data_IF_079459928211
#
_entry.id   IF_079459928211
#
_cell.length_a   1.000
_cell.length_b   1.000
_cell.length_c   1.000
_cell.angle_alpha   90.00
_cell.angle_beta   90.00
_cell.angle_gamma   90.00
#
_symmetry.space_group_name_H-M   'P 1'
#
loop_
_entity.id
_entity.type
_entity.pdbx_description
1 polymer ?
#
# COMPACT_ATOMS: atom_id res chain seq x y z
N UNK A 1 -8.33 -7.20 29.62
CA UNK A 1 -8.86 -6.45 28.74
C UNK A 1 -9.35 -7.31 27.55
N UNK A 2 -10.55 -7.52 26.59
CA UNK A 2 -10.64 -8.30 25.71
C UNK A 2 -10.06 -8.18 24.36
N UNK A 3 -8.94 -9.22 23.36
CA UNK A 3 -8.67 -8.39 22.27
C UNK A 3 -9.47 -7.74 21.32
N UNK A 4 -10.82 -7.64 21.43
CA UNK A 4 -11.84 -7.13 20.36
C UNK A 4 -11.81 -5.90 21.33
N UNK A 5 -11.77 -5.44 22.55
CA UNK A 5 -11.99 -3.86 23.05
C UNK A 5 -10.48 -3.57 22.92
N UNK A 6 -9.22 -4.03 22.78
CA UNK A 6 -8.15 -3.30 22.78
C UNK A 6 -8.09 -3.38 21.04
N UNK A 7 -8.80 -4.22 20.06
CA UNK A 7 -8.67 -3.73 18.69
C UNK A 7 -9.13 -2.71 18.76
N UNK A 8 -10.74 -2.60 18.84
CA UNK A 8 -11.66 -1.24 19.02
C UNK A 8 -11.34 0.19 19.48
N UNK A 9 -9.96 0.11 20.52
CA UNK A 9 -9.01 0.70 20.96
C UNK A 9 -8.38 1.63 19.91
N UNK A 10 -7.57 0.77 19.64
CA UNK A 10 -6.25 0.85 18.36
C UNK A 10 -7.09 1.12 17.47
N UNK A 11 -8.10 1.13 17.14
CA UNK A 11 -8.74 1.48 15.71
C UNK A 11 -9.14 2.74 16.01
N UNK A 12 -10.10 2.75 16.78
CA UNK A 12 -10.75 4.11 17.31
C UNK A 12 -9.77 5.21 17.22
N UNK A 13 -8.32 5.00 18.17
CA UNK A 13 -7.31 5.91 18.24
C UNK A 13 -6.78 6.70 16.85
N UNK A 14 -6.31 5.83 16.05
CA UNK A 14 -5.76 5.57 14.48
C UNK A 14 -6.71 6.64 14.07
N UNK A 15 -8.10 6.62 14.05
CA UNK A 15 -8.36 7.47 12.91
C UNK A 15 -8.86 8.29 13.97
N UNK A 16 -9.11 8.69 15.03
CA UNK A 16 -9.45 9.89 15.80
C UNK A 16 -8.06 10.67 15.47
N UNK A 17 -6.27 10.18 15.35
CA UNK A 17 -5.52 10.46 15.14
C UNK A 17 -5.40 11.28 13.61
N UNK A 18 -5.86 10.36 12.91
CA UNK A 18 -5.90 10.76 11.39
C UNK A 18 -7.38 12.43 11.20
N UNK A 19 -7.87 11.78 11.57
CA UNK A 19 -8.89 13.04 11.75
C UNK A 19 -8.60 14.41 12.50
N UNK A 20 -7.90 14.15 13.49
CA UNK A 20 -7.20 15.22 13.99
C UNK A 20 -6.11 15.75 13.47
N UNK A 21 -4.87 15.29 12.56
CA UNK A 21 -4.15 15.56 11.44
C UNK A 21 -4.88 16.31 10.61
N UNK A 22 -6.12 15.74 9.55
CA UNK A 22 -6.84 16.58 9.02
C UNK A 22 -7.51 18.23 9.16
N UNK A 23 -8.19 17.83 10.55
CA UNK A 23 -8.34 19.31 11.13
C UNK A 23 -7.03 20.07 11.19
N UNK A 24 -5.95 19.53 11.46
CA UNK A 24 -4.93 20.63 12.24
C UNK A 24 -4.50 21.01 11.44
N UNK A 25 -4.02 20.17 9.73
CA UNK A 25 -3.83 20.77 8.41
C UNK A 25 -4.95 21.06 7.70
N UNK A 26 -5.99 21.74 7.82
CA UNK A 26 -7.39 22.20 7.16
C UNK A 26 -6.51 23.17 6.11
N UNK A 27 -6.98 22.66 4.65
CA UNK A 27 -6.90 23.60 3.67
C UNK A 27 -7.85 24.58 3.60
N UNK A 28 -6.75 25.82 3.32
CA UNK A 28 -7.62 27.53 3.20
C UNK A 28 -7.63 28.18 1.53
N UNK A 29 -6.51 27.34 0.91
CA UNK A 29 -6.73 27.79 -0.48
C UNK A 29 -6.22 26.63 -1.21
N UNK A 30 -6.58 26.90 -3.01
CA UNK A 30 -6.21 25.48 -3.75
C UNK A 30 -4.93 24.86 -3.92
N UNK A 31 -4.02 26.39 -3.85
CA UNK A 31 -2.48 25.58 -3.80
C UNK A 31 -2.24 24.97 -2.10
N UNK A 32 -3.02 25.18 -0.98
CA UNK A 32 -2.81 23.93 -0.17
C UNK A 32 -3.56 22.66 -0.57
N UNK A 33 -4.75 23.03 -1.03
CA UNK A 33 -5.79 21.51 -1.28
C UNK A 33 -5.13 20.61 -2.08
N UNK A 34 -4.13 20.89 -3.30
CA UNK A 34 -3.72 20.39 -4.58
C UNK A 34 -1.79 19.90 -4.05
N UNK A 35 -1.60 21.07 -3.23
CA UNK A 35 0.30 20.98 -3.40
C UNK A 35 0.65 21.03 -2.43
N UNK A 36 -0.34 21.03 -1.22
CA UNK A 36 0.45 21.46 0.25
C UNK A 36 1.45 22.79 0.74
N UNK A 37 1.28 24.00 -0.25
CA UNK A 37 1.84 24.98 -0.96
C UNK A 37 3.55 24.70 -0.68
N UNK A 38 3.67 23.05 -0.90
CA UNK A 38 5.69 23.46 -1.56
C UNK A 38 5.91 22.73 -0.39
N UNK A 39 5.49 23.33 0.96
CA UNK A 39 6.45 22.89 2.48
C UNK A 39 6.27 21.62 2.77
N UNK A 40 6.27 20.30 2.05
CA UNK A 40 6.24 19.23 2.53
C UNK A 40 7.54 18.84 2.64
N UNK A 41 8.42 18.08 3.46
CA UNK A 41 9.62 17.55 3.55
C UNK A 41 9.51 16.13 2.47
N UNK A 42 10.87 16.23 2.32
CA UNK A 42 11.06 15.28 1.39
C UNK A 42 11.04 13.31 1.91
N UNK A 43 11.25 13.76 3.01
CA UNK A 43 10.94 12.52 3.96
C UNK A 43 9.54 11.86 4.20
N UNK A 44 8.94 13.03 4.28
CA UNK A 44 7.62 12.93 4.96
C UNK A 44 6.55 12.74 3.69
N UNK A 45 7.32 13.32 2.22
CA UNK A 45 6.63 12.66 0.90
C UNK A 45 6.70 11.44 0.30
N UNK A 46 8.40 10.78 0.98
CA UNK A 46 8.61 9.90 0.89
C UNK A 46 8.06 8.47 1.52
N UNK A 47 7.45 8.71 3.07
CA UNK A 47 7.04 8.13 3.52
C UNK A 47 5.48 8.02 3.21
N UNK A 48 4.59 9.28 3.12
CA UNK A 48 3.26 9.13 2.42
C UNK A 48 3.36 8.24 0.91
N UNK A 49 3.99 8.38 0.11
CA UNK A 49 4.07 7.60 -1.20
C UNK A 49 4.11 5.93 -0.67
N UNK A 50 5.45 5.70 0.16
CA UNK A 50 5.43 4.52 0.46
C UNK A 50 4.56 4.29 1.36
N UNK A 51 3.87 4.51 1.85
CA UNK A 51 2.15 4.12 2.33
C UNK A 51 1.28 4.09 1.41
N UNK A 52 1.22 5.09 0.31
CA UNK A 52 -0.07 4.83 -0.81
C UNK A 52 0.34 3.44 -1.52
N UNK A 53 1.99 3.35 -1.90
CA UNK A 53 2.37 1.72 -2.29
C UNK A 53 1.85 0.44 -1.72
N UNK A 54 1.98 0.56 -0.15
CA UNK A 54 1.13 -0.72 0.86
C UNK A 54 -0.37 -0.67 0.70
N UNK A 55 -0.98 -0.44 -0.38
CA UNK A 55 -2.50 -0.05 -0.15
C UNK A 55 -3.18 -1.33 0.19
N UNK A 56 -4.39 -1.26 -0.02
CA UNK A 56 -5.44 -2.86 -0.04
C UNK A 56 -4.78 -3.81 -0.92
N UNK A 57 -4.86 -3.09 -2.13
CA UNK A 57 -4.13 -3.88 -3.35
C UNK A 57 -2.96 -4.44 -3.39
N UNK A 58 -1.84 -4.10 -2.50
CA UNK A 58 -0.68 -4.27 -2.26
C UNK A 58 -0.78 -5.38 -1.36
N UNK A 59 -1.26 -5.26 -0.16
CA UNK A 59 -1.10 -6.15 0.99
C UNK A 59 -2.34 -7.21 0.70
N UNK A 60 -3.51 -7.41 0.08
CA UNK A 60 -4.51 -8.01 0.32
C UNK A 60 -4.11 -9.29 -1.13
N UNK A 61 -4.25 -8.09 -2.43
CA UNK A 61 -3.54 -9.10 -3.50
C UNK A 61 -2.38 -9.82 -3.45
N UNK A 62 -1.01 -9.49 -2.89
CA UNK A 62 0.32 -9.99 -3.06
C UNK A 62 0.07 -11.53 -2.20
N UNK A 63 -0.83 -10.52 -0.73
CA UNK A 63 -0.89 -12.52 0.01
C UNK A 63 -1.71 -13.57 -0.98
N UNK A 64 -2.87 -12.43 -1.57
CA UNK A 64 -3.41 -13.98 -2.43
C UNK A 64 -2.99 -14.35 -3.35
N UNK A 65 -1.93 -13.52 -4.26
CA UNK A 65 -1.21 -13.80 -5.66
C UNK A 65 0.08 -14.65 -5.12
N UNK A 66 0.82 -14.87 -3.74
CA UNK A 66 2.09 -15.59 -3.40
C UNK A 66 1.13 -17.38 -2.90
N UNK A 67 0.32 -16.41 -2.26
CA UNK A 67 -0.58 -18.17 -2.31
C UNK A 67 -0.53 -19.10 -3.59
N UNK A 68 -1.21 -18.89 -4.57
CA UNK A 68 -1.98 -19.21 -5.72
C UNK A 68 -0.90 -19.82 -7.13
N UNK A 69 0.39 -18.47 -6.97
CA UNK A 69 1.56 -18.42 -7.51
C UNK A 69 2.86 -18.75 -6.82
N UNK A 70 3.26 -18.95 -5.60
CA UNK A 70 4.82 -19.29 -4.99
C UNK A 70 5.20 -18.39 -5.12
N UNK A 71 6.61 -18.49 -5.05
CA UNK A 71 7.87 -18.08 -5.18
C UNK A 71 7.40 -16.87 -6.82
N UNK A 72 6.86 -17.52 -7.62
CA UNK A 72 6.55 -16.64 -9.60
C UNK A 72 5.78 -15.87 -8.78
N UNK A 73 5.06 -15.63 -7.84
CA UNK A 73 3.85 -14.43 -7.70
C UNK A 73 5.48 -13.06 -7.18
N UNK A 74 6.42 -13.08 -6.65
CA UNK A 74 7.32 -12.32 -6.33
C UNK A 74 7.93 -11.32 -7.20
N UNK A 75 7.58 -11.52 -8.70
CA UNK A 75 8.11 -10.84 -10.01
C UNK A 75 7.20 -9.45 -9.66
N UNK A 76 5.50 -9.93 -9.48
CA UNK A 76 5.36 -8.61 -9.05
C UNK A 76 5.21 -7.12 -7.81
N UNK A 77 5.93 -7.81 -6.88
CA UNK A 77 6.74 -6.97 -5.95
C UNK A 77 7.83 -6.09 -7.00
N UNK A 78 8.74 -6.83 -7.45
CA UNK A 78 9.65 -6.24 -8.10
C UNK A 78 9.41 -5.93 -8.67
N UNK A 79 8.69 -5.79 -10.05
CA UNK A 79 8.49 -5.45 -11.53
C UNK A 79 7.54 -3.96 -10.75
N UNK A 80 6.67 -4.03 -9.76
CA UNK A 80 5.64 -2.89 -9.27
C UNK A 80 6.63 -2.38 -8.59
N UNK A 81 8.01 -2.46 -7.96
CA UNK A 81 8.30 -1.31 -6.62
C UNK A 81 9.46 -0.68 -7.81
N UNK A 82 10.19 -1.57 -8.47
CA UNK A 82 10.91 -0.95 -9.84
C UNK A 82 10.30 0.09 -10.18
N UNK A 83 8.99 0.07 -11.26
CA UNK A 83 8.40 1.03 -11.59
C UNK A 83 7.76 2.00 -10.85
N UNK A 84 7.90 1.88 -9.70
CA UNK A 84 8.02 3.52 -8.82
C UNK A 84 8.94 4.06 -8.87
N UNK A 85 10.15 3.19 -8.75
CA UNK A 85 11.11 3.72 -8.07
C UNK A 85 11.70 4.55 -9.73
N UNK A 86 11.47 3.71 -10.65
CA UNK A 86 11.57 4.52 -12.23
C UNK A 86 10.84 5.75 -12.36
N UNK A 87 9.58 5.63 -11.96
CA UNK A 87 8.62 6.99 -12.37
C UNK A 87 9.13 7.66 -11.50
N UNK A 88 9.70 7.68 -10.09
CA UNK A 88 10.25 8.88 -9.25
C UNK A 88 11.14 9.38 -9.34
N UNK A 89 12.47 8.58 -10.12
CA UNK A 89 14.08 9.08 -10.54
C UNK A 89 13.36 9.89 -12.20
N UNK A 90 12.90 9.16 -12.57
CA UNK A 90 12.88 9.46 -13.95
C UNK A 90 11.74 10.58 -14.72
N UNK A 91 10.48 10.69 -13.98
CA UNK A 91 9.24 11.41 -14.49
C UNK A 91 8.71 12.50 -13.47
N UNK A 92 8.81 11.86 -12.19
CA UNK A 92 8.56 12.80 -11.45
C UNK A 92 9.70 14.46 -11.13
N UNK A 93 10.75 14.57 -11.36
CA UNK A 93 11.32 15.57 -11.39
C UNK A 93 11.24 16.48 -12.46
N UNK A 94 10.75 15.96 -13.79
CA UNK A 94 10.31 16.41 -14.81
C UNK A 94 9.09 17.40 -14.75
N UNK A 95 7.75 16.77 -14.09
CA UNK A 95 6.43 16.79 -13.79
C UNK A 95 6.54 18.07 -13.10
N UNK A 96 7.50 18.12 -11.84
CA UNK A 96 7.95 19.43 -10.72
C UNK A 96 8.70 20.38 -11.56
N UNK A 97 9.28 19.96 -12.16
CA UNK A 97 9.92 21.30 -13.03
C UNK A 97 9.05 22.27 -14.25
N UNK A 98 7.80 21.72 -14.51
CA UNK A 98 7.06 22.10 -15.33
C UNK A 98 6.04 22.78 -14.81
N UNK A 99 5.88 22.33 -13.15
CA UNK A 99 4.72 23.20 -12.17
C UNK A 99 3.23 23.46 -12.59
N UNK A 100 2.78 22.08 -13.72
CA UNK A 100 1.32 21.73 -13.40
C UNK A 100 0.72 21.15 -12.44
N UNK A 101 -0.75 20.85 -12.26
CA UNK A 101 -1.17 20.44 -11.10
C UNK A 101 -1.08 19.23 -11.31
N UNK A 102 -1.74 18.78 -12.77
CA UNK A 102 -2.61 17.72 -13.44
C UNK A 102 -1.32 17.33 -14.48
N UNK A 103 -1.44 15.52 -15.10
CA UNK A 103 -0.35 14.98 -15.63
C UNK A 103 -1.12 15.40 -17.27
N UNK A 104 -2.78 15.25 -17.17
CA UNK A 104 -3.43 15.71 -18.53
C UNK A 104 -2.96 16.97 -19.05
N UNK A 105 -2.74 18.38 -17.78
CA UNK A 105 -2.45 19.46 -18.29
C UNK A 105 -0.91 19.32 -18.67
N UNK A 106 0.13 18.93 -18.36
CA UNK A 106 1.19 18.47 -18.76
C UNK A 106 1.42 18.15 -20.39
N UNK A 107 0.38 16.73 -20.56
CA UNK A 107 0.48 16.52 -21.96
C UNK A 107 -0.27 17.63 -22.86
N UNK A 108 -1.21 18.27 -22.14
CA UNK A 108 -2.21 19.33 -23.30
C UNK A 108 -1.34 20.54 -23.34
N UNK A 109 0.08 20.73 -22.57
CA UNK A 109 1.35 21.71 -23.30
C UNK A 109 2.09 21.56 -23.65
N UNK A 110 2.61 20.05 -23.37
CA UNK A 110 3.61 19.38 -24.06
C UNK A 110 3.63 18.91 -25.47
N UNK A 111 2.46 18.84 -25.86
CA UNK A 111 1.89 18.50 -27.29
C UNK A 111 1.17 19.82 -27.87
N UNK A 112 1.01 20.81 -27.43
CA UNK A 112 0.11 22.08 -27.48
C UNK A 112 -1.43 21.48 -28.34
N UNK A 113 -1.88 20.49 -27.63
CA UNK A 113 -2.97 19.75 -28.04
C UNK A 113 -3.98 19.71 -26.84
N UNK A 114 -5.16 20.05 -27.68
CA UNK A 114 -6.80 19.70 -26.35
C UNK A 114 -7.03 18.87 -26.86
N UNK A 115 -6.75 18.08 -28.17
CA UNK A 115 -7.31 16.82 -28.15
C UNK A 115 -6.27 15.85 -27.32
N UNK A 116 -5.19 15.73 -26.74
CA UNK A 116 -4.28 14.87 -26.04
C UNK A 116 -4.62 15.07 -24.21
N UNK A 117 -4.99 16.28 -24.62
CA UNK A 117 -5.79 16.66 -23.15
C UNK A 117 -6.53 15.46 -22.87
N UNK A 118 -7.67 15.49 -23.52
CA UNK A 118 -9.01 15.08 -23.61
C UNK A 118 -8.51 13.67 -23.62
N UNK A 119 -8.32 13.09 -24.30
CA UNK A 119 -7.19 11.40 -23.97
C UNK A 119 -6.95 11.04 -22.80
N UNK A 120 -5.99 12.04 -22.60
CA UNK A 120 -5.36 11.79 -21.45
C UNK A 120 -6.01 12.10 -19.80
N UNK A 121 -6.98 12.87 -19.88
CA UNK A 121 -8.35 12.78 -18.79
C UNK A 121 -9.14 11.69 -18.79
N UNK A 122 -9.23 11.02 -19.91
CA UNK A 122 -10.42 9.69 -20.25
C UNK A 122 -9.22 8.80 -19.32
N UNK A 123 -8.21 8.68 -19.79
CA UNK A 123 -7.05 7.53 -19.26
C UNK A 123 -7.11 7.80 -17.74
N UNK A 124 -6.67 8.97 -17.53
CA UNK A 124 -6.75 9.63 -16.11
C UNK A 124 -7.76 9.32 -15.58
N UNK A 125 -8.99 9.23 -15.81
CA UNK A 125 -10.41 8.65 -15.41
C UNK A 125 -10.12 7.15 -15.02
N UNK A 126 -10.04 6.67 -16.03
CA UNK A 126 -10.56 4.89 -16.25
C UNK A 126 -9.35 4.30 -15.60
N UNK A 127 -8.22 4.80 -15.29
CA UNK A 127 -7.12 4.08 -14.40
C UNK A 127 -7.53 4.42 -12.88
N UNK A 128 -7.81 5.90 -12.71
CA UNK A 128 -8.22 6.31 -11.56
C UNK A 128 -9.59 5.67 -10.89
N UNK A 129 -10.66 5.35 -11.50
CA UNK A 129 -11.61 4.29 -11.14
C UNK A 129 -11.98 2.96 -11.09
N UNK A 130 -10.78 2.03 -11.94
CA UNK A 130 -10.60 0.88 -11.54
C UNK A 130 -9.32 0.76 -10.87
N UNK A 131 -8.36 1.40 -10.52
CA UNK A 131 -8.06 1.40 -9.31
C UNK A 131 -8.82 1.55 -7.62
N UNK A 132 -9.69 2.82 -7.71
CA UNK A 132 -10.58 3.25 -6.25
C UNK A 132 -11.25 1.66 -6.25
N UNK A 133 -12.40 1.73 -7.38
CA UNK A 133 -12.97 0.11 -7.07
C UNK A 133 -12.50 -0.84 -6.36
N UNK A 134 -11.44 -0.96 -6.32
CA UNK A 134 -10.54 -2.26 -5.97
C UNK A 134 -10.28 -2.02 -4.25
N UNK A 135 -9.97 -0.97 -4.11
CA UNK A 135 -9.73 -0.34 -2.80
C UNK A 135 -11.08 -0.25 -2.40
N UNK A 136 -11.76 -0.01 -2.91
CA UNK A 136 -13.37 0.04 -1.59
C UNK A 136 -13.59 -1.27 -1.49
N UNK A 137 -13.91 -2.21 -2.03
CA UNK A 137 -13.87 -3.34 -1.97
C UNK A 137 -12.70 -4.20 -0.88
N UNK A 138 -11.46 -3.54 -0.65
CA UNK A 138 -10.76 -3.88 0.75
C UNK A 138 -11.33 -3.17 1.47
N UNK A 139 -11.58 -1.82 1.37
CA UNK A 139 -12.35 -0.96 2.39
C UNK A 139 -13.09 -1.90 3.48
N UNK A 140 -14.33 -2.43 2.03
CA UNK A 140 -15.63 -2.95 2.62
C UNK A 140 -15.41 -4.27 3.42
N UNK A 141 -14.20 -5.20 2.89
CA UNK A 141 -14.37 -6.34 3.69
C UNK A 141 -13.00 -6.24 5.55
N UNK A 142 -12.39 -5.38 4.51
CA UNK A 142 -11.66 -5.15 6.30
C UNK A 142 -12.62 -4.57 7.00
N UNK A 143 -13.60 -3.78 7.16
CA UNK A 143 -14.76 -3.10 8.03
C UNK A 143 -15.73 -3.96 8.05
N UNK A 144 -15.69 -4.73 7.25
CA UNK A 144 -16.81 -6.01 7.79
C UNK A 144 -16.72 -6.65 8.83
N UNK A 145 -15.43 -7.34 8.59
CA UNK A 145 -14.82 -8.25 9.58
C UNK A 145 -14.77 -7.27 10.86
N UNK A 146 -14.56 -6.24 10.78
CA UNK A 146 -14.30 -5.15 12.19
C UNK A 146 -15.57 -5.45 13.11
N UNK A 147 -16.54 -4.32 12.19
CA UNK A 147 -17.42 -4.23 12.22
C UNK A 147 -19.17 -5.63 12.63
N UNK A 148 -18.22 -6.56 12.09
CA UNK A 148 -18.83 -7.63 12.15
C UNK A 148 -20.40 -7.66 11.42
N UNK A 149 -20.34 -7.03 10.28
CA UNK A 149 -21.45 -6.41 9.26
C UNK A 149 -21.37 -6.84 7.97
N UNK A 150 -22.54 -6.04 7.01
CA UNK A 150 -22.27 -6.99 5.80
C UNK A 150 -21.18 -6.35 4.86
N UNK A 151 -20.58 -6.47 3.62
CA UNK A 151 -19.31 -5.66 3.21
C UNK A 151 -19.84 -4.59 2.52
N UNK A 152 -21.20 -4.27 2.46
CA UNK A 152 -21.61 -2.72 1.40
C UNK A 152 -22.00 -2.25 2.69
N UNK A 153 -22.38 -2.61 4.49
CA UNK A 153 -22.25 -1.69 5.36
C UNK A 153 -21.03 -1.13 5.59
N UNK A 154 -20.38 -2.30 5.85
CA UNK A 154 -18.47 -1.68 6.04
C UNK A 154 -17.65 -1.17 4.83
N UNK A 155 -18.09 -1.16 3.55
CA UNK A 155 -17.75 0.07 2.54
C UNK A 155 -18.13 1.23 3.02
N UNK A 156 -19.56 1.30 3.20
CA UNK A 156 -20.30 2.69 3.08
C UNK A 156 -19.46 3.80 4.32
N UNK A 157 -19.35 2.97 5.50
CA UNK A 157 -18.57 2.95 6.96
C UNK A 157 -17.63 3.57 6.68
N UNK A 158 -16.75 3.07 6.16
CA UNK A 158 -15.39 2.67 5.93
C UNK A 158 -14.96 4.11 4.73
N UNK A 159 -16.03 4.24 3.85
CA UNK A 159 -15.82 5.15 2.78
C UNK A 159 -16.30 6.44 3.31
N UNK A 160 -17.45 6.57 4.21
CA UNK A 160 -17.68 8.32 5.02
C UNK A 160 -16.66 8.77 5.61
N UNK A 161 -15.75 7.59 6.47
CA UNK A 161 -14.43 8.38 7.08
C UNK A 161 -13.10 8.61 6.47
N UNK A 162 -13.29 8.17 5.68
CA UNK A 162 -12.13 8.54 4.53
C UNK A 162 -12.77 9.65 3.87
N UNK A 163 -13.29 9.79 3.18
CA UNK A 163 -14.07 10.96 2.65
C UNK A 163 -13.95 12.07 3.30
N UNK A 164 -14.44 11.83 4.61
CA UNK A 164 -14.44 13.25 6.04
C UNK A 164 -13.07 13.93 6.35
N UNK A 165 -12.36 12.57 6.44
CA UNK A 165 -11.08 13.34 6.66
C UNK A 165 -10.33 13.77 4.99
N UNK A 166 -10.00 13.65 4.29
CA UNK A 166 -9.65 13.54 2.75
C UNK A 166 -9.80 14.97 2.51
N UNK A 167 -11.26 14.80 2.34
CA UNK A 167 -11.41 16.56 2.26
C UNK A 167 -11.41 17.85 2.93
N UNK A 168 -11.12 17.41 4.73
CA UNK A 168 -11.25 18.12 4.86
C UNK A 168 -9.30 18.78 5.78
N UNK A 169 -9.10 17.44 5.07
CA UNK A 169 -7.52 17.88 5.16
C UNK A 169 -6.48 18.78 4.00
N UNK A 170 -7.17 18.23 2.65
CA UNK A 170 -6.21 18.94 1.41
C UNK A 170 -5.22 17.91 1.28
N UNK A 171 -4.18 18.53 0.14
CA UNK A 171 -2.68 17.16 0.14
C UNK A 171 -1.88 17.19 1.30
N UNK A 172 -1.87 18.60 2.51
CA UNK A 172 -0.93 18.69 3.65
C UNK A 172 -1.86 17.45 4.28
N UNK A 173 -2.72 17.78 5.03
CA UNK A 173 -3.76 16.40 5.54
C UNK A 173 -3.29 15.12 4.90
N UNK A 174 -3.68 15.04 3.59
CA UNK A 174 -3.55 13.38 3.09
C UNK A 174 -2.34 12.97 3.51
N UNK A 175 -0.85 14.10 2.87
CA UNK A 175 0.49 13.81 3.36
C UNK A 175 0.62 13.22 4.74
N UNK A 176 0.40 14.05 5.61
CA UNK A 176 0.70 13.76 7.22
C UNK A 176 0.04 12.23 7.65
N UNK A 177 -1.42 11.85 7.53
CA UNK A 177 -2.21 11.21 7.67
C UNK A 177 -1.05 9.88 6.77
N UNK A 178 -0.94 9.79 5.72
CA UNK A 178 -0.05 8.77 5.67
C UNK A 178 1.14 8.35 5.58
N UNK A 179 1.86 9.59 6.47
CA UNK A 179 2.97 9.20 7.37
C UNK A 179 2.32 8.44 8.40
N UNK A 180 1.43 8.91 9.26
CA UNK A 180 1.36 8.17 10.34
C UNK A 180 0.79 6.65 9.84
N UNK A 181 0.06 6.75 8.66
CA UNK A 181 -0.42 5.32 7.98
C UNK A 181 1.28 4.33 8.22
N UNK A 182 2.00 5.48 7.14
CA UNK A 182 3.36 4.41 6.86
C UNK A 182 3.95 3.69 7.97
N UNK A 183 3.76 4.32 9.52
CA UNK A 183 4.62 4.01 10.84
C UNK A 183 3.74 2.62 11.13
N UNK A 184 2.19 2.57 10.88
CA UNK A 184 1.44 1.80 11.58
C UNK A 184 1.58 0.34 10.87
N UNK A 185 1.55 1.01 9.16
CA UNK A 185 2.06 -0.44 8.61
C UNK A 185 3.36 -0.74 8.46
N UNK A 186 4.88 -0.37 8.52
CA UNK A 186 5.86 -0.45 8.38
C UNK A 186 5.89 -1.82 10.09
N UNK A 187 5.86 -0.89 10.93
CA UNK A 187 5.55 -1.92 11.82
C UNK A 187 4.58 -3.46 12.02
N UNK A 188 3.45 -2.92 11.61
CA UNK A 188 2.42 -4.30 10.91
C UNK A 188 3.54 -5.26 10.26
N UNK A 189 4.21 -4.87 9.36
CA UNK A 189 4.73 -5.49 8.78
C UNK A 189 5.94 -6.43 9.17
N UNK A 190 7.11 -5.42 9.89
CA UNK A 190 8.16 -6.12 9.81
C UNK A 190 8.49 -6.39 11.43
N UNK A 191 7.16 -6.21 12.45
CA UNK A 191 7.28 -6.94 13.56
C UNK A 191 7.16 -8.39 13.54
N UNK A 192 5.98 -9.05 13.39
CA UNK A 192 5.58 -10.02 13.14
C UNK A 192 6.43 -11.07 12.39
N UNK A 193 7.31 -10.74 11.05
CA UNK A 193 7.88 -11.39 10.18
C UNK A 193 9.61 -11.30 11.31
N UNK A 194 9.49 -10.33 11.95
CA UNK A 194 10.60 -11.07 12.74
C UNK A 194 11.15 -11.39 14.12
N UNK A 195 9.80 -11.39 14.55
CA UNK A 195 9.29 -12.16 15.49
C UNK A 195 9.27 -14.05 15.00
N UNK A 196 8.87 -14.24 13.91
CA UNK A 196 8.68 -15.15 13.04
C UNK A 196 9.59 -15.74 13.26
N UNK A 197 10.50 -14.84 12.51
CA UNK A 197 11.99 -15.11 12.32
C UNK A 197 12.50 -15.62 13.18
N UNK A 198 13.00 -15.26 14.52
CA UNK A 198 13.61 -15.42 15.71
C UNK A 198 12.90 -16.50 16.43
N UNK A 199 11.44 -16.51 16.36
CA UNK A 199 11.03 -18.15 17.18
C UNK A 199 11.21 -19.35 15.94
N UNK A 200 11.80 -19.54 14.57
CA UNK A 200 11.43 -20.32 14.09
C UNK A 200 13.04 -20.65 13.73
N UNK A 201 14.20 -19.87 13.54
CA UNK A 201 15.38 -19.74 13.30
C UNK A 201 16.50 -19.28 13.93
N UNK A 202 15.89 -18.81 14.76
CA UNK A 202 16.44 -17.72 15.88
C UNK A 202 17.73 -16.58 14.99
N UNK A 203 17.29 -16.44 14.09
CA UNK A 203 17.79 -15.30 13.48
C UNK A 203 16.36 -14.29 13.55
N UNK A 204 17.67 -12.63 13.90
CA UNK A 204 16.23 -11.59 13.74
C UNK A 204 16.00 -10.74 12.31
N UNK A 205 16.65 -11.54 11.28
CA UNK A 205 16.30 -10.97 10.01
C UNK A 205 15.56 -11.64 8.98
N UNK A 206 14.55 -11.47 8.94
CA UNK A 206 13.46 -12.39 8.09
C UNK A 206 14.40 -13.10 7.17
N UNK A 207 15.10 -12.18 6.46
CA UNK A 207 15.58 -12.87 4.89
C UNK A 207 16.45 -13.62 5.07
N UNK A 208 16.96 -13.69 6.22
CA UNK A 208 18.18 -14.94 6.43
C UNK A 208 17.72 -15.40 6.81
N UNK A 209 16.33 -15.72 7.89
CA UNK A 209 15.52 -16.63 8.15
C UNK A 209 15.41 -17.73 7.19
N UNK A 210 14.72 -16.80 6.14
CA UNK A 210 13.55 -17.27 5.47
C UNK A 210 14.31 -18.74 4.34
N UNK A 211 15.94 -18.17 4.97
CA UNK A 211 17.31 -19.09 4.27
C UNK A 211 17.26 -20.20 4.96
N UNK A 212 16.89 -20.21 6.08
CA UNK A 212 17.59 -21.13 7.12
C UNK A 212 16.79 -22.49 7.66
N UNK A 213 17.11 -23.27 8.62
CA UNK A 213 17.16 -24.36 9.13
C UNK A 213 15.80 -24.03 10.35
N UNK A 214 14.80 -24.24 10.50
CA UNK A 214 14.11 -24.57 12.10
C UNK A 214 15.27 -25.14 12.86
N UNK A 215 15.13 -24.22 14.00
CA UNK A 215 15.92 -24.48 15.11
C UNK A 215 15.71 -25.81 15.76
N UNK A 216 16.59 -26.83 16.12
CA UNK A 216 16.52 -27.84 16.52
C UNK A 216 15.62 -29.13 15.86
N UNK A 217 14.96 -28.73 14.58
CA UNK A 217 14.36 -29.88 14.08
C UNK A 217 15.31 -30.61 12.49
N UNK A 218 16.23 -29.83 11.89
CA UNK A 218 17.19 -29.96 10.91
C UNK A 218 16.63 -29.69 9.45
N UNK A 219 15.85 -29.38 9.76
CA UNK A 219 14.29 -29.40 8.79
C UNK A 219 14.65 -27.76 7.99
N UNK A 220 14.61 -27.02 6.69
CA UNK A 220 14.86 -26.10 6.09
C UNK A 220 13.65 -25.31 6.60
N UNK A 221 13.35 -24.11 6.43
CA UNK A 221 12.32 -23.65 6.53
C UNK A 221 11.43 -23.43 5.61
N UNK A 222 11.90 -23.42 4.17
CA UNK A 222 11.45 -23.27 3.08
C UNK A 222 10.73 -24.96 2.65
N UNK A 223 11.19 -25.83 2.97
CA UNK A 223 10.68 -27.30 3.11
C UNK A 223 9.34 -27.45 4.06
N UNK A 224 9.47 -26.86 5.27
CA UNK A 224 8.64 -26.24 5.90
C UNK A 224 7.03 -25.86 5.91
N UNK A 225 7.68 -24.64 4.98
CA UNK A 225 6.68 -23.67 3.89
C UNK A 225 5.82 -24.69 2.87
N UNK A 226 6.68 -25.23 2.18
CA UNK A 226 5.54 -26.15 1.14
C UNK A 226 5.38 -27.21 1.39
N UNK A 227 5.36 -27.81 2.36
CA UNK A 227 4.43 -28.78 3.73
C UNK A 227 3.19 -28.22 3.84
N UNK A 228 3.44 -27.45 4.69
CA UNK A 228 2.51 -26.16 5.27
C UNK A 228 1.09 -25.46 4.00
N UNK A 229 1.69 -25.37 2.56
CA UNK A 229 1.24 -25.08 1.63
C UNK A 229 0.37 -25.67 0.93
N UNK A 230 1.28 -26.56 1.15
CA UNK A 230 0.80 -27.75 0.13
C UNK A 230 -0.18 -28.34 1.01
N UNK A 231 -0.60 -28.85 2.70
CA UNK A 231 -1.63 -28.92 3.15
C UNK A 231 -3.14 -28.18 3.19
N UNK A 232 -2.43 -27.13 3.16
CA UNK A 232 -4.06 -25.82 2.71
C UNK A 232 -4.42 -25.91 1.34
N UNK A 233 -3.79 -26.89 0.39
CA UNK A 233 -4.57 -26.93 -1.04
C UNK A 233 -4.56 -26.17 -1.78
N UNK A 234 -2.63 -25.83 -1.37
CA UNK A 234 -2.15 -24.82 -2.58
C UNK A 234 -0.32 -25.35 -3.07
N UNK A 235 -0.40 -24.84 -4.12
CA UNK A 235 1.38 -25.60 -4.77
C UNK A 235 2.06 -25.11 -4.25
N UNK A 236 3.18 -26.36 -4.15
CA UNK A 236 4.90 -25.51 -3.10
C UNK A 236 4.79 -24.47 -3.27
N UNK A 237 5.34 -23.65 -2.77
CA UNK A 237 6.01 -21.96 -2.53
C UNK A 237 7.31 -22.35 -3.33
N UNK A 238 8.10 -22.97 -3.06
CA UNK A 238 9.47 -23.52 -3.97
C UNK A 238 9.00 -23.96 -5.50
N UNK A 239 7.91 -24.55 -5.71
CA UNK A 239 7.69 -24.90 -7.28
C UNK A 239 7.88 -24.03 -8.65
N UNK A 240 8.32 -22.97 -8.45
CA UNK A 240 8.19 -21.60 -9.53
C UNK A 240 9.19 -22.25 -10.93
N UNK A 241 8.07 -21.95 -11.76
CA UNK A 241 8.27 -22.18 -13.10
C UNK A 241 9.10 -21.12 -13.87
N UNK A 242 8.86 -20.09 -13.38
CA UNK A 242 9.46 -19.14 -14.23
C UNK A 242 11.34 -18.75 -13.89
N UNK A 243 11.70 -18.22 -14.91
CA UNK A 243 13.30 -18.30 -14.72
C UNK A 243 13.70 -16.77 -13.69
N UNK A 244 14.76 -16.87 -13.23
CA UNK A 244 15.36 -16.25 -12.25
C UNK A 244 15.35 -14.82 -13.16
N UNK A 245 15.69 -14.68 -14.23
CA UNK A 245 15.50 -13.42 -15.06
C UNK A 245 14.33 -12.79 -14.88
N UNK A 246 13.28 -12.97 -14.57
CA UNK A 246 11.99 -12.37 -15.02
C UNK A 246 11.74 -11.63 -13.73
N UNK A 247 12.21 -11.90 -12.65
CA UNK A 247 12.25 -11.12 -11.37
C UNK A 247 12.84 -9.75 -11.81
N UNK A 248 13.73 -9.29 -12.33
CA UNK A 248 14.19 -8.17 -12.63
C UNK A 248 13.97 -7.86 -14.44
N UNK A 249 12.96 -8.56 -15.36
CA UNK A 249 12.76 -7.98 -16.73
C UNK A 249 11.05 -8.46 -17.08
#
# INVERSE_FOLDING_TARGET
MSLQVLTYVVVGFTFALYIGIAIWSRAHSTGDFYIAGKGVSPIANGMATAADWMSAASFISMAGLIAFLGYDGSVYLMGWTGGYVLLALLLAPYLRKFGKFTVPEFIAERYYSKAARIVAVICLIFISFTYVAGQMRGVGIVFSRFLEVDVTVGLIIGMGIVFTYAVLGGMKGITYTQVAQYCVLIFAYTVPAVFIAIQLTGNPIPQLAFGSEITGTGTALLDKLDDIVTSLGFNQYTSGTKSRIDVFC
#
